data_IF_636718516794
#
_entry.id   IF_636718516794
#
_cell.length_a   1.000
_cell.length_b   1.000
_cell.length_c   1.000
_cell.angle_alpha   90.00
_cell.angle_beta   90.00
_cell.angle_gamma   90.00
#
_symmetry.space_group_name_H-M   'P 1'
#
loop_
_entity.id
_entity.type
_entity.pdbx_description
1 polymer ?
#
# COMPACT_ATOMS: atom_id res chain seq x y z
N UNK A 1 11.23 -9.68 -2.62
CA UNK A 1 10.01 -9.12 -1.96
C UNK A 1 8.86 -9.09 -2.40
N UNK A 2 7.99 -9.85 -2.94
CA UNK A 2 6.93 -9.85 -3.10
C UNK A 2 5.57 -9.13 -2.81
N UNK A 3 5.39 -8.01 -4.17
CA UNK A 3 4.15 -7.51 -3.29
C UNK A 3 2.91 -8.18 -4.10
N UNK A 4 1.97 -8.24 -2.55
CA UNK A 4 0.81 -8.90 -2.47
C UNK A 4 -0.50 -8.01 -2.07
N UNK A 5 -1.71 -7.84 -2.69
CA UNK A 5 -2.91 -7.32 -3.33
C UNK A 5 -3.51 -7.74 -1.31
N UNK A 6 -3.74 -6.53 -0.90
CA UNK A 6 -5.51 -7.03 0.14
C UNK A 6 -5.75 -5.95 -0.64
N UNK A 7 -7.48 -6.88 -1.31
CA UNK A 7 -8.65 -6.47 -1.99
C UNK A 7 -8.02 -5.03 -2.96
N UNK A 8 -7.02 -5.30 -3.78
CA UNK A 8 -6.12 -4.61 -4.46
C UNK A 8 -5.47 -3.29 -4.38
N UNK A 9 -5.22 -3.13 -2.67
CA UNK A 9 -4.34 -2.20 -2.42
C UNK A 9 -2.78 -3.47 -2.29
N UNK A 10 -1.62 -2.45 -2.60
CA UNK A 10 -0.61 -3.24 -2.44
C UNK A 10 0.15 -3.06 -1.31
N UNK A 11 0.19 -4.04 -0.83
CA UNK A 11 1.23 -4.18 0.84
C UNK A 11 2.49 -4.66 0.50
N UNK A 12 3.17 -4.49 1.66
CA UNK A 12 5.21 -5.53 2.07
C UNK A 12 4.65 -5.82 3.29
N UNK A 13 5.74 -7.09 3.74
CA UNK A 13 5.73 -7.33 4.92
C UNK A 13 7.51 -7.19 5.22
N UNK A 14 7.61 -6.72 6.10
CA UNK A 14 8.86 -6.72 6.89
C UNK A 14 9.46 -8.30 7.70
N UNK A 15 10.65 -8.43 8.48
CA UNK A 15 10.93 -9.22 9.19
C UNK A 15 10.07 -9.49 10.33
N UNK A 16 9.44 -8.73 10.54
CA UNK A 16 9.16 -8.83 12.18
C UNK A 16 7.50 -9.28 11.72
N UNK A 17 7.31 -9.83 10.25
CA UNK A 17 5.63 -10.26 9.99
C UNK A 17 5.07 -9.18 9.60
N UNK A 18 5.11 -7.58 10.25
CA UNK A 18 4.45 -6.62 9.97
C UNK A 18 3.96 -6.36 8.35
N UNK A 19 2.91 -5.68 8.35
CA UNK A 19 2.19 -5.13 6.82
C UNK A 19 1.89 -3.86 7.26
N UNK A 20 2.83 -3.43 5.64
CA UNK A 20 2.46 -2.04 5.29
C UNK A 20 2.15 -1.65 4.10
N UNK A 21 1.48 -0.43 3.98
CA UNK A 21 0.85 0.11 2.63
C UNK A 21 2.11 0.46 1.93
N UNK A 22 2.14 0.00 0.60
CA UNK A 22 3.40 -0.05 -0.54
C UNK A 22 3.63 1.54 -0.65
N UNK A 23 4.52 1.74 -0.58
CA UNK A 23 5.48 3.72 -0.89
C UNK A 23 4.37 4.16 -0.13
N UNK A 24 3.93 3.74 1.11
CA UNK A 24 3.60 4.73 2.35
C UNK A 24 4.48 5.71 2.63
N UNK A 25 4.61 7.26 3.12
CA UNK A 25 5.81 7.73 3.84
C UNK A 25 5.00 9.12 4.62
N UNK A 26 4.77 8.76 5.92
CA UNK A 26 5.91 7.56 6.92
C UNK A 26 5.10 5.85 6.90
N UNK A 27 5.35 4.90 6.46
CA UNK A 27 5.11 4.02 6.72
C UNK A 27 3.99 3.30 7.21
N UNK A 28 3.01 3.27 6.44
CA UNK A 28 1.19 3.08 7.44
C UNK A 28 1.23 1.56 8.00
N UNK A 29 1.40 1.04 8.74
CA UNK A 29 1.44 -0.68 8.85
C UNK A 29 -0.24 -0.51 9.02
N UNK A 30 -0.68 -1.89 8.40
CA UNK A 30 -2.32 -2.14 8.46
C UNK A 30 -2.73 -3.48 8.76
N UNK A 31 -1.24 -4.06 9.24
CA UNK A 31 -1.73 -5.51 10.61
C UNK A 31 -0.52 -6.20 10.35
N UNK A 32 -0.65 -7.52 10.57
CA UNK A 32 0.28 -8.53 10.71
C UNK A 32 -0.06 -9.78 9.92
N UNK A 33 1.05 -10.24 10.22
CA UNK A 33 1.39 -11.94 9.56
C UNK A 33 1.11 -12.88 10.48
N UNK A 34 0.53 -14.14 10.92
CA UNK A 34 0.54 -14.37 11.89
C UNK A 34 0.27 -16.12 11.31
N UNK A 35 0.43 -16.97 12.42
CA UNK A 35 0.31 -18.28 11.88
C UNK A 35 0.49 -19.28 11.36
N UNK A 36 0.83 -20.44 11.24
CA UNK A 36 0.94 -21.48 10.06
C UNK A 36 -0.12 -22.35 9.93
N UNK A 37 -0.52 -22.24 8.19
CA UNK A 37 -0.05 -21.12 7.15
C UNK A 37 -0.19 -19.38 7.59
N UNK A 38 1.10 -19.10 7.39
CA UNK A 38 1.18 -17.32 7.39
C UNK A 38 -0.02 -16.86 6.90
N UNK A 39 -1.08 -16.16 7.75
CA UNK A 39 -2.37 -15.21 7.28
C UNK A 39 -2.36 -14.07 7.78
N UNK A 40 -2.59 -13.32 7.14
CA UNK A 40 -2.57 -11.60 7.24
C UNK A 40 -3.82 -11.04 8.15
N UNK A 41 -3.03 -10.41 9.12
CA UNK A 41 -4.68 -10.06 10.54
C UNK A 41 -4.49 -8.61 10.61
N UNK A 42 -5.66 -7.92 10.01
CA UNK A 42 -5.36 -6.72 10.03
C UNK A 42 -6.20 -6.25 10.64
N UNK A 43 -5.46 -4.64 11.23
CA UNK A 43 -5.96 -3.53 12.15
C UNK A 43 -7.52 -3.38 11.81
N UNK A 44 -8.29 -3.63 12.54
CA UNK A 44 -9.69 -2.25 12.70
C UNK A 44 -9.95 -1.29 11.43
N UNK A 45 -9.21 -0.38 11.80
CA UNK A 45 -8.74 1.20 10.48
C UNK A 45 -8.06 0.73 9.27
N UNK A 46 -7.84 -0.37 8.90
CA UNK A 46 -6.58 -0.80 8.06
C UNK A 46 -7.65 -0.42 6.73
N UNK A 47 -8.79 -0.19 6.61
CA UNK A 47 -9.38 0.18 4.83
C UNK A 47 -9.28 1.37 5.39
N UNK A 48 -9.91 2.24 6.38
CA UNK A 48 -9.83 4.03 6.05
C UNK A 48 -8.06 4.68 5.76
N UNK A 49 -7.00 3.69 6.27
CA UNK A 49 -5.71 4.04 5.89
C UNK A 49 -5.62 3.61 4.80
N UNK A 50 -6.03 2.89 4.04
CA UNK A 50 -5.76 2.16 2.53
C UNK A 50 -6.56 3.29 1.47
N UNK A 51 -7.55 3.24 1.85
CA UNK A 51 -8.30 4.51 0.84
C UNK A 51 -7.62 6.17 1.20
N UNK A 52 -7.51 6.28 1.95
CA UNK A 52 -6.49 7.55 2.14
C UNK A 52 -5.22 7.53 1.26
N UNK A 53 -4.40 6.68 1.83
CA UNK A 53 -3.33 6.12 0.89
C UNK A 53 -3.80 5.84 -0.75
N UNK A 54 -4.27 5.49 -1.30
CA UNK A 54 -5.14 5.30 -2.56
C UNK A 54 -5.61 6.46 -2.99
N UNK A 55 -6.01 7.62 -2.11
CA UNK A 55 -6.88 8.89 -2.66
C UNK A 55 -5.31 9.81 -3.44
N UNK A 56 -4.17 9.68 -2.22
CA UNK A 56 -2.90 10.23 -2.74
C UNK A 56 -2.21 9.46 -3.97
N UNK A 57 -2.13 8.11 -4.19
CA UNK A 57 -1.31 7.75 -4.99
C UNK A 57 -2.30 7.61 -6.26
N UNK A 58 -3.52 7.89 -6.20
CA UNK A 58 -4.37 7.95 -7.97
C UNK A 58 -3.71 9.50 -8.40
N UNK A 59 -3.91 10.43 -7.50
CA UNK A 59 -3.56 11.42 -7.50
C UNK A 59 -2.52 12.04 -7.92
N UNK A 60 -1.27 11.06 -7.21
CA UNK A 60 0.27 11.61 -7.82
C UNK A 60 0.48 10.57 -9.26
N UNK A 61 -0.20 9.15 -9.14
CA UNK A 61 -0.06 8.69 -11.04
C UNK A 61 -0.94 9.89 -12.02
N UNK A 62 -2.11 10.16 -11.60
CA UNK A 62 -2.44 11.72 -12.42
C UNK A 62 -1.43 12.61 -12.88
N UNK A 63 -1.25 12.98 -11.95
CA UNK A 63 -0.07 13.89 -12.31
C UNK A 63 1.35 13.25 -12.56
N UNK A 64 1.61 12.15 -12.02
CA UNK A 64 2.77 11.94 -13.38
C UNK A 64 2.27 11.62 -14.74
N UNK A 65 1.14 11.30 -15.02
CA UNK A 65 0.57 10.79 -16.17
C UNK A 65 0.97 11.96 -17.21
N UNK A 66 0.31 13.22 -16.39
CA UNK A 66 0.02 14.75 -17.07
C UNK A 66 1.77 14.93 -17.40
N UNK A 67 2.26 14.78 -16.52
CA UNK A 67 3.79 15.78 -16.89
C UNK A 67 4.67 14.82 -17.84
N UNK A 68 4.43 13.43 -17.91
CA UNK A 68 4.88 12.30 -18.68
C UNK A 68 4.61 13.21 -20.29
N UNK A 69 3.44 13.24 -20.41
CA UNK A 69 2.93 13.91 -21.17
C UNK A 69 2.93 15.42 -21.69
N UNK A 70 3.41 16.16 -21.21
CA UNK A 70 3.89 17.63 -21.00
C UNK A 70 5.55 17.12 -21.53
N UNK A 71 6.06 16.07 -21.17
CA UNK A 71 7.78 16.29 -21.45
C UNK A 71 7.98 15.71 -23.19
N UNK A 72 6.90 15.07 -23.77
CA UNK A 72 6.96 14.50 -25.02
C UNK A 72 6.50 15.52 -26.32
N UNK A 73 5.99 16.87 -25.26
CA UNK A 73 6.12 17.71 -26.87
C UNK A 73 7.49 18.24 -26.84
#
# INVERSE_FOLDING_TARGET
MDVLLLHGVPYWTNMNNELFLYGSNPPQKIGVVEGTPKTPVLMENWKEKANDWLKVYRAMLYQNTLDQKAKKV
#
